data_IF_668883264015
#
_entry.id   IF_668883264015
#
_cell.length_a   1.000
_cell.length_b   1.000
_cell.length_c   1.000
_cell.angle_alpha   90.00
_cell.angle_beta   90.00
_cell.angle_gamma   90.00
#
_symmetry.space_group_name_H-M   'P 1'
#
loop_
_entity.id
_entity.type
_entity.pdbx_description
1 polymer ?
#
# COMPACT_ATOMS: atom_id res chain seq x y z
N UNK A 1 -6.51 10.10 -4.06
CA UNK A 1 -5.99 10.51 -3.02
C UNK A 1 -6.40 9.46 -1.42
N UNK A 2 -4.70 9.75 -0.90
CA UNK A 2 -4.76 8.20 0.45
C UNK A 2 -6.20 8.54 1.64
N UNK A 3 -6.92 7.88 1.51
CA UNK A 3 -7.92 8.03 2.89
C UNK A 3 -8.00 7.62 4.24
N UNK A 4 -7.55 6.25 4.20
CA UNK A 4 -7.21 5.82 5.30
C UNK A 4 -6.17 4.34 5.27
N UNK A 5 -6.10 4.10 6.40
CA UNK A 5 -4.93 2.99 6.59
C UNK A 5 -5.70 1.85 7.95
N UNK A 6 -5.50 0.80 7.48
CA UNK A 6 -5.64 -0.43 8.56
C UNK A 6 -4.61 -1.08 9.53
N UNK A 7 -3.65 -0.44 8.68
CA UNK A 7 -1.80 -0.98 9.53
C UNK A 7 -1.51 0.35 10.02
N UNK A 8 -1.38 0.19 11.58
CA UNK A 8 -0.97 1.13 12.69
C UNK A 8 0.13 1.69 12.30
N UNK A 9 1.09 1.01 12.12
CA UNK A 9 2.46 0.89 11.60
C UNK A 9 2.54 1.85 10.96
N UNK A 10 2.24 1.62 10.02
CA UNK A 10 2.28 2.34 8.14
C UNK A 10 1.64 3.52 8.93
N UNK A 11 0.56 3.61 9.11
CA UNK A 11 -0.39 4.83 9.51
C UNK A 11 0.81 5.98 10.08
N UNK A 12 1.25 5.23 10.95
CA UNK A 12 2.52 5.97 12.03
C UNK A 12 3.84 6.47 11.53
N UNK A 13 3.90 6.05 10.10
CA UNK A 13 5.37 6.16 9.23
C UNK A 13 4.93 7.10 9.21
N UNK A 14 3.39 7.23 8.00
CA UNK A 14 3.24 7.94 6.86
C UNK A 14 2.85 9.43 7.27
N UNK A 15 2.41 9.56 8.36
CA UNK A 15 1.69 10.86 9.52
C UNK A 15 3.61 11.31 10.06
N UNK A 16 3.94 10.86 10.92
CA UNK A 16 4.87 10.40 11.90
C UNK A 16 6.81 10.55 11.68
N UNK A 17 6.72 9.92 10.80
CA UNK A 17 7.66 9.34 10.05
C UNK A 17 8.30 8.13 10.93
N UNK A 18 7.93 7.91 11.78
CA UNK A 18 8.19 6.31 12.72
C UNK A 18 8.71 5.45 12.01
N UNK A 19 9.61 4.92 12.32
CA UNK A 19 9.78 3.11 11.61
C UNK A 19 9.58 2.29 12.56
N UNK A 20 9.07 2.06 13.41
CA UNK A 20 8.87 1.31 14.50
C UNK A 20 7.86 0.32 14.20
N UNK A 21 6.50 0.30 13.40
CA UNK A 21 5.64 -0.67 13.16
C UNK A 21 5.92 -1.07 11.54
N UNK A 22 7.23 -0.34 11.27
CA UNK A 22 7.67 -1.50 9.56
C UNK A 22 8.77 -1.56 10.14
N UNK A 23 8.94 -3.06 8.90
CA UNK A 23 10.29 -3.36 8.39
C UNK A 23 11.16 -2.02 8.03
N UNK A 24 11.93 -1.79 8.99
CA UNK A 24 13.16 -0.46 8.33
C UNK A 24 13.75 -0.57 7.18
N UNK A 25 14.31 -1.56 6.59
CA UNK A 25 14.53 -2.19 5.08
C UNK A 25 13.45 -1.56 4.09
N UNK A 26 12.44 -1.69 4.68
CA UNK A 26 11.79 -1.27 3.47
C UNK A 26 11.14 0.23 3.34
N UNK A 27 11.69 0.95 4.71
CA UNK A 27 11.67 1.93 4.51
C UNK A 27 11.34 3.04 2.80
N UNK A 28 12.44 3.35 2.19
CA UNK A 28 12.27 3.93 1.33
C UNK A 28 11.82 3.53 0.46
N UNK A 29 11.36 1.99 -0.09
CA UNK A 29 10.39 1.52 -0.69
C UNK A 29 9.20 2.13 -0.45
N UNK A 30 8.81 1.57 0.87
CA UNK A 30 7.02 2.39 1.30
C UNK A 30 7.00 3.90 0.98
N UNK A 31 8.13 4.81 1.28
CA UNK A 31 8.07 6.03 0.85
C UNK A 31 7.18 6.57 -0.50
N UNK A 32 8.15 5.52 -1.53
CA UNK A 32 8.08 5.85 -2.78
C UNK A 32 6.40 5.06 -2.84
N UNK A 33 5.73 4.08 -2.43
CA UNK A 33 4.47 3.14 -2.82
C UNK A 33 3.60 3.72 -2.13
N UNK A 34 3.70 4.58 -1.23
CA UNK A 34 2.82 6.01 -0.49
C UNK A 34 2.70 7.11 -1.25
N UNK A 35 3.66 7.81 -1.67
CA UNK A 35 3.44 8.86 -2.27
C UNK A 35 2.56 9.17 -3.60
N UNK A 36 2.79 7.48 -4.82
CA UNK A 36 2.33 6.67 -5.64
C UNK A 36 0.58 6.87 -5.03
N UNK A 37 0.56 6.06 -4.11
CA UNK A 37 -1.03 5.53 -3.69
C UNK A 37 -1.78 7.21 -3.22
N UNK A 38 -0.88 7.94 -2.67
CA UNK A 38 -1.69 9.66 -2.15
C UNK A 38 -1.81 10.59 -3.73
N UNK A 39 -1.21 10.31 -4.06
CA UNK A 39 -1.19 10.87 -6.06
C UNK A 39 -2.38 10.34 -6.37
N UNK A 40 -2.36 9.21 -6.76
CA UNK A 40 -3.13 8.31 -7.89
C UNK A 40 -4.68 8.72 -7.61
N UNK A 41 -5.07 9.13 -8.95
CA UNK A 41 -6.66 9.31 -9.30
C UNK A 41 -7.07 7.95 -9.73
N UNK A 42 -6.25 7.01 -10.95
CA UNK A 42 -7.01 5.96 -11.03
C UNK A 42 -6.36 4.62 -10.73
N UNK A 43 -6.72 3.44 -11.24
CA UNK A 43 -5.79 2.14 -10.59
C UNK A 43 -4.82 2.13 -11.53
N UNK A 44 -4.82 2.50 -12.39
CA UNK A 44 -3.91 2.44 -13.66
C UNK A 44 -2.61 3.37 -13.28
N UNK A 45 -2.43 3.98 -12.23
CA UNK A 45 -1.61 5.16 -12.21
C UNK A 45 -0.81 4.53 -10.70
N UNK A 46 -1.49 3.20 -10.45
CA UNK A 46 -0.72 2.20 -9.58
C UNK A 46 0.21 1.15 -10.29
N UNK A 47 -0.09 1.05 -11.39
CA UNK A 47 0.35 0.09 -12.33
C UNK A 47 1.86 0.42 -13.25
N UNK A 48 3.07 0.95 -11.94
CA UNK A 48 4.38 1.00 -12.21
C UNK A 48 4.76 -0.30 -12.14
N UNK A 49 6.55 0.19 -12.92
CA UNK A 49 7.20 -0.88 -13.34
C UNK A 49 7.66 -1.51 -11.77
N UNK A 50 7.32 -2.97 -11.97
CA UNK A 50 7.48 -3.55 -10.24
C UNK A 50 6.46 -3.46 -9.60
N UNK A 51 5.55 -3.29 -9.63
CA UNK A 51 4.58 -2.57 -8.29
C UNK A 51 3.70 -4.77 -8.73
N UNK A 52 3.98 -4.71 -9.74
CA UNK A 52 2.64 -6.23 -9.87
C UNK A 52 1.54 -6.37 -9.08
N UNK A 53 0.97 -5.14 -9.45
CA UNK A 53 0.00 -4.50 -9.35
C UNK A 53 -1.46 -5.57 -9.85
N UNK A 54 -2.66 -5.94 -8.78
CA UNK A 54 -2.85 -7.07 -8.93
C UNK A 54 -4.38 -7.37 -8.10
N UNK A 55 -5.69 -7.53 -8.64
CA UNK A 55 -6.98 -7.44 -7.34
C UNK A 55 -6.79 -8.63 -6.63
N UNK A 56 -7.17 -8.47 -5.51
CA UNK A 56 -7.36 -9.87 -4.61
C UNK A 56 -8.39 -10.44 -4.97
N UNK A 57 -8.25 -11.92 -4.70
CA UNK A 57 -9.44 -12.44 -4.51
C UNK A 57 -9.78 -13.18 -3.32
N UNK A 58 -10.56 -14.14 -3.11
CA UNK A 58 -11.50 -14.70 -2.41
C UNK A 58 -11.70 -13.88 -1.15
N UNK A 59 -11.13 -14.04 -0.07
CA UNK A 59 -11.07 -13.44 1.05
C UNK A 59 -11.23 -11.81 1.39
N UNK A 60 -10.42 -11.63 0.40
CA UNK A 60 -9.90 -10.11 0.37
C UNK A 60 -10.41 -9.53 -1.20
N UNK A 61 -11.76 -9.97 -1.01
CA UNK A 61 -12.51 -9.30 -2.50
C UNK A 61 -11.94 -7.78 -2.71
N UNK A 62 -11.95 -7.10 -3.82
CA UNK A 62 -12.09 -5.88 -4.06
C UNK A 62 -11.02 -4.63 -3.41
N UNK A 63 -9.93 -6.14 -2.85
CA UNK A 63 -9.01 -5.13 -2.47
C UNK A 63 -7.55 -5.60 -3.51
N UNK A 64 -6.64 -4.41 -3.80
CA UNK A 64 -5.73 -4.19 -4.63
C UNK A 64 -4.15 -4.79 -3.82
N UNK A 65 -3.06 -5.24 -4.39
CA UNK A 65 -2.11 -4.87 -4.02
C UNK A 65 -0.96 -4.66 -4.91
N UNK A 66 0.23 -4.19 -4.07
CA UNK A 66 0.96 -4.05 -4.90
C UNK A 66 2.57 -4.43 -3.86
N UNK A 67 3.49 -4.70 -4.73
CA UNK A 67 4.47 -5.59 -4.08
C UNK A 67 5.96 -4.71 -3.33
N UNK A 68 6.12 -5.20 -2.53
CA UNK A 68 6.75 -4.31 -1.62
C UNK A 68 8.32 -4.81 -1.57
N UNK A 69 8.63 -5.95 -1.48
CA UNK A 69 9.76 -6.69 -1.19
C UNK A 69 9.65 -8.20 -0.96
N UNK A 70 10.39 -9.43 -1.47
CA UNK A 70 9.58 -10.58 -1.14
C UNK A 70 8.04 -11.04 -1.07
N UNK A 71 7.78 -11.08 0.21
CA UNK A 71 6.42 -11.64 0.06
C UNK A 71 5.95 -10.45 1.14
N UNK A 72 6.26 -9.45 1.00
CA UNK A 72 5.60 -8.15 1.58
C UNK A 72 4.72 -7.47 0.45
N UNK A 73 3.81 -6.93 0.90
CA UNK A 73 2.61 -6.69 -0.24
C UNK A 73 1.98 -5.42 0.39
N UNK A 74 2.12 -4.03 -0.16
CA UNK A 74 1.02 -3.10 0.42
C UNK A 74 -0.62 -3.45 -0.39
N UNK A 75 -1.55 -3.70 0.67
CA UNK A 75 -2.80 -3.63 0.23
C UNK A 75 -3.63 -2.74 0.15
N UNK A 76 -4.58 -2.50 -0.44
CA UNK A 76 -5.65 -1.16 -0.50
C UNK A 76 -7.05 -1.97 -0.78
N UNK A 77 -8.21 -0.90 -0.49
CA UNK A 77 -9.13 -0.62 -1.23
C UNK A 77 -9.15 0.70 -2.43
N UNK A 78 -9.82 0.69 -3.60
CA UNK A 78 -9.73 1.62 -4.32
C UNK A 78 -11.36 2.00 -4.59
N UNK A 79 -11.60 2.75 -4.51
CA UNK A 79 -13.20 3.36 -4.83
C UNK A 79 -13.04 5.21 -5.31
N UNK A 80 -13.73 5.57 -6.37
CA UNK A 80 -13.80 6.71 -6.83
C UNK A 80 -12.94 7.48 -6.76
N UNK A 81 -11.63 7.15 -7.18
CA UNK A 81 -10.32 7.78 -7.24
C UNK A 81 -9.56 7.62 -5.95
N UNK A 82 -9.78 6.56 -5.06
CA UNK A 82 -9.68 7.32 -3.85
C UNK A 82 -9.02 6.01 -3.16
N UNK A 83 -8.07 6.10 -2.67
CA UNK A 83 -7.60 4.98 -1.55
C UNK A 83 -7.93 4.83 -0.08
N UNK A 84 -8.50 3.37 0.24
CA UNK A 84 -8.91 2.87 1.48
C UNK A 84 -8.19 1.96 2.20
N UNK A 85 -8.31 2.14 3.45
CA UNK A 85 -7.57 0.79 3.95
C UNK A 85 -6.37 0.38 3.67
N UNK A 86 -5.77 1.18 3.65
CA UNK A 86 -3.89 0.50 2.63
C UNK A 86 -3.17 0.04 4.58
N UNK A 87 -2.97 -1.29 3.73
CA UNK A 87 -2.58 -2.11 5.34
C UNK A 87 -0.96 -2.75 4.51
N UNK A 88 -0.44 -3.44 5.18
CA UNK A 88 1.24 -3.93 5.20
C UNK A 88 1.36 -5.14 5.34
N UNK A 89 1.32 -6.05 4.82
CA UNK A 89 1.02 -7.66 4.84
C UNK A 89 2.00 -8.50 4.14
N UNK A 90 2.68 -9.81 5.32
CA UNK A 90 3.80 -10.28 5.01
C UNK A 90 2.74 -11.85 4.26
N UNK A 91 3.15 -11.95 2.57
CA UNK A 91 2.47 -12.88 2.51
C UNK A 91 3.15 -14.59 2.61
N UNK A 92 2.88 -15.42 2.78
CA UNK A 92 3.68 -16.83 2.36
C UNK A 92 2.97 -17.98 1.71
#
# INVERSE_FOLDING_TARGET
MLKSFRHKGLEDFFYDGTKRGIQPKHAGKLVDIIDVLNAATTIQDLNFPGSGLHLLQHKQANRWAVKVSGNWRITFRFEDGDIFEVDYEDYH
#
